data_IF_746717606427
#
_entry.id   IF_746717606427
#
_cell.length_a   1.000
_cell.length_b   1.000
_cell.length_c   1.000
_cell.angle_alpha   90.00
_cell.angle_beta   90.00
_cell.angle_gamma   90.00
#
_symmetry.space_group_name_H-M   'P 1'
#
loop_
_entity.id
_entity.type
_entity.pdbx_description
1 polymer ?
#
# COMPACT_ATOMS: atom_id res chain seq x y z
N UNK A 1 0.74 1.26 17.47
CA UNK A 1 -0.85 0.67 17.61
C UNK A 1 -1.36 -0.54 18.00
N UNK A 2 -1.47 -1.14 16.78
CA UNK A 2 -2.03 -2.63 16.62
C UNK A 2 -1.56 -3.59 17.67
N UNK A 3 0.03 -3.54 17.89
CA UNK A 3 0.50 -3.76 19.07
C UNK A 3 -0.19 -4.73 20.49
N UNK A 4 -0.83 -3.35 21.03
CA UNK A 4 -1.51 -3.26 22.10
C UNK A 4 -2.99 -4.26 22.13
N UNK A 5 -3.20 -4.31 21.20
CA UNK A 5 -4.80 -5.24 21.58
C UNK A 5 -5.27 -6.49 20.50
N UNK A 6 -4.09 -6.50 19.06
CA UNK A 6 -4.41 -7.50 18.43
C UNK A 6 -3.34 -8.46 18.28
N UNK A 7 -3.41 -9.54 18.17
CA UNK A 7 -2.22 -10.74 17.66
C UNK A 7 -1.79 -10.45 16.09
N UNK A 8 -0.78 -9.84 16.23
CA UNK A 8 0.11 -9.30 14.79
C UNK A 8 1.04 -10.63 14.27
N UNK A 9 0.52 -11.46 13.32
CA UNK A 9 1.17 -12.28 12.21
C UNK A 9 1.54 -12.14 11.39
N UNK A 10 2.86 -12.41 10.86
CA UNK A 10 3.49 -11.82 9.29
C UNK A 10 4.12 -13.13 9.06
N UNK A 11 3.21 -14.02 8.06
CA UNK A 11 3.31 -14.81 7.44
C UNK A 11 4.77 -14.53 6.23
N UNK A 12 5.40 -15.51 5.97
CA UNK A 12 6.65 -15.43 4.86
C UNK A 12 5.21 -16.19 3.46
N UNK A 13 6.21 -16.20 2.22
CA UNK A 13 5.40 -16.47 1.35
C UNK A 13 5.16 -17.85 1.06
N UNK A 14 6.01 -18.78 2.49
CA UNK A 14 6.24 -20.32 2.17
C UNK A 14 4.71 -20.60 2.91
N UNK A 15 4.35 -19.84 4.11
CA UNK A 15 3.71 -19.82 5.29
C UNK A 15 1.91 -19.47 4.52
N UNK A 16 2.20 -18.44 3.95
CA UNK A 16 1.05 -17.95 2.75
C UNK A 16 1.20 -18.22 1.53
N UNK A 17 1.12 -19.26 1.17
CA UNK A 17 1.18 -19.36 -0.52
C UNK A 17 0.25 -18.68 -1.65
N UNK A 18 0.02 -17.74 -1.48
CA UNK A 18 -0.89 -16.42 -1.89
C UNK A 18 -0.92 -17.10 -3.76
N UNK A 19 0.08 -17.53 -4.08
CA UNK A 19 0.03 -17.84 -5.70
C UNK A 19 -0.88 -18.96 -6.14
N UNK A 20 -1.38 -20.07 -4.54
CA UNK A 20 -2.31 -21.10 -4.59
C UNK A 20 -3.26 -20.78 -3.72
N UNK A 21 -4.95 -19.73 -4.31
CA UNK A 21 -5.97 -19.98 -3.27
C UNK A 21 -6.43 -21.15 -2.79
N UNK A 22 -6.00 -22.04 -2.88
CA UNK A 22 -6.55 -23.39 -2.31
C UNK A 22 -5.91 -23.50 -0.61
N UNK A 23 -4.63 -23.42 -1.11
CA UNK A 23 -3.26 -23.64 0.29
C UNK A 23 -3.56 -22.29 1.26
N UNK A 24 -3.88 -21.37 -0.20
CA UNK A 24 -4.01 -19.77 1.34
C UNK A 24 -5.33 -19.74 2.03
N UNK A 25 -6.72 -20.25 1.50
CA UNK A 25 -8.05 -20.14 1.81
C UNK A 25 -7.45 -21.12 3.15
N UNK A 26 -7.39 -22.64 3.26
CA UNK A 26 -6.66 -23.37 3.87
C UNK A 26 -5.75 -23.13 5.28
N UNK A 27 -5.18 -22.16 4.93
CA UNK A 27 -4.18 -21.74 6.18
C UNK A 27 -4.76 -20.31 6.80
N UNK A 28 -5.93 -19.46 5.75
CA UNK A 28 -6.40 -18.84 6.10
C UNK A 28 -7.61 -19.38 7.52
N UNK A 29 -7.88 -20.49 7.02
CA UNK A 29 -9.27 -21.18 8.00
C UNK A 29 -8.66 -21.58 9.13
N UNK A 30 -7.58 -21.69 9.41
CA UNK A 30 -6.68 -22.24 10.50
C UNK A 30 -6.62 -20.89 11.65
N UNK A 31 -6.25 -19.69 11.07
CA UNK A 31 -5.56 -18.79 12.02
C UNK A 31 -7.02 -17.82 12.12
N UNK A 32 -7.94 -17.66 11.12
CA UNK A 32 -9.33 -16.67 11.22
C UNK A 32 -8.88 -15.97 11.32
N UNK A 33 -8.15 -14.82 10.66
CA UNK A 33 -7.72 -13.25 10.82
C UNK A 33 -9.14 -12.60 10.75
N UNK A 34 -9.19 -11.90 11.52
CA UNK A 34 -10.20 -10.35 11.54
C UNK A 34 -9.81 -9.22 9.76
N UNK A 35 -8.64 -9.29 9.94
CA UNK A 35 -8.10 -8.48 8.49
C UNK A 35 -6.54 -9.16 7.89
N UNK A 36 -6.70 -9.03 6.76
CA UNK A 36 -5.61 -9.27 6.23
C UNK A 36 -5.00 -8.20 5.72
N UNK A 37 -3.83 -7.98 6.15
CA UNK A 37 -2.89 -6.78 5.09
C UNK A 37 -2.05 -6.85 4.07
N UNK A 38 -2.18 -6.94 2.43
CA UNK A 38 -1.12 -7.05 1.67
C UNK A 38 -0.72 -5.69 1.29
N UNK A 39 0.83 -5.49 2.04
CA UNK A 39 1.33 -4.50 1.31
C UNK A 39 1.90 -4.59 0.40
N UNK A 40 2.12 -4.73 -1.38
CA UNK A 40 2.93 -4.93 -2.37
C UNK A 40 4.32 -4.36 -2.12
N UNK A 41 5.16 -5.00 -2.45
CA UNK A 41 6.51 -4.38 -2.66
C UNK A 41 6.67 -3.31 -4.05
N UNK A 42 6.18 -2.03 -3.64
CA UNK A 42 7.00 -0.94 -4.60
C UNK A 42 8.25 -0.83 -5.18
N UNK A 43 8.50 -1.73 -6.26
CA UNK A 43 10.11 -1.69 -7.10
C UNK A 43 9.74 -2.12 -8.18
N UNK A 44 9.76 -1.17 -9.29
CA UNK A 44 9.85 -1.36 -10.29
C UNK A 44 8.49 -1.75 -11.11
N UNK A 45 8.24 -1.37 -12.79
CA UNK A 45 7.10 -1.96 -13.62
C UNK A 45 7.19 -3.22 -13.79
N UNK A 46 7.44 -3.99 -13.33
CA UNK A 46 7.00 -5.37 -13.43
C UNK A 46 6.19 -6.07 -12.52
N UNK A 47 6.10 -4.91 -11.28
CA UNK A 47 5.29 -5.34 -10.32
C UNK A 47 3.79 -5.28 -10.54
N UNK A 48 3.23 -4.31 -11.74
CA UNK A 48 1.54 -4.34 -11.84
C UNK A 48 1.15 -5.61 -11.81
N UNK A 49 1.50 -6.56 -12.51
CA UNK A 49 0.39 -7.83 -12.82
C UNK A 49 0.34 -8.99 -11.34
N UNK A 50 1.90 -8.52 -11.09
CA UNK A 50 1.96 -9.84 -9.89
C UNK A 50 0.91 -9.31 -8.56
N UNK A 51 0.98 -8.15 -8.42
CA UNK A 51 0.21 -7.55 -7.29
C UNK A 51 -1.36 -8.11 -7.56
N UNK A 52 -1.98 -7.42 -8.98
CA UNK A 52 -3.36 -7.74 -9.03
C UNK A 52 -3.69 -9.11 -9.06
N UNK A 53 -2.58 -9.91 -9.30
CA UNK A 53 -2.91 -11.32 -9.30
C UNK A 53 -2.97 -12.06 -7.35
N UNK A 54 -2.06 -11.22 -6.53
CA UNK A 54 -2.22 -11.58 -5.41
C UNK A 54 -3.04 -10.87 -4.73
N UNK A 55 -3.81 -10.02 -4.99
CA UNK A 55 -4.93 -9.75 -4.60
C UNK A 55 -6.10 -10.54 -4.73
N UNK A 56 -6.59 -10.87 -6.51
CA UNK A 56 -7.32 -11.51 -6.62
C UNK A 56 -7.23 -12.87 -5.88
N UNK A 57 -6.43 -13.63 -5.32
CA UNK A 57 -5.92 -15.19 -5.14
C UNK A 57 -6.43 -15.15 -3.71
N UNK A 58 -5.84 -14.07 -2.71
CA UNK A 58 -5.89 -13.43 -1.29
C UNK A 58 -7.52 -13.30 -1.26
N UNK A 59 -8.41 -12.16 -2.23
CA UNK A 59 -9.91 -12.00 -2.17
C UNK A 59 -10.52 -14.07 -2.63
N UNK A 60 -9.92 -14.48 -3.25
CA UNK A 60 -10.98 -15.28 -3.50
C UNK A 60 -10.68 -16.56 -1.90
N UNK A 61 -9.26 -16.74 -1.39
CA UNK A 61 -9.27 -17.39 0.00
C UNK A 61 -10.21 -16.81 1.10
N UNK A 62 -10.68 -14.93 0.68
CA UNK A 62 -11.50 -15.09 1.59
C UNK A 62 -12.72 -15.09 1.39
N UNK A 63 -13.27 -15.11 0.26
CA UNK A 63 -14.87 -14.78 0.07
C UNK A 63 -15.52 -15.41 0.69
N UNK A 64 -15.49 -16.96 1.50
CA UNK A 64 -16.33 -17.45 2.77
C UNK A 64 -15.60 -17.13 3.88
N UNK A 65 -15.05 -16.20 4.18
CA UNK A 65 -14.33 -15.45 5.43
C UNK A 65 -14.95 -14.35 6.09
N UNK A 66 -15.21 -13.64 7.09
CA UNK A 66 -15.42 -12.57 7.31
C UNK A 66 -14.75 -11.52 7.90
N UNK A 67 -13.79 -11.98 7.37
CA UNK A 67 -12.17 -11.21 7.07
C UNK A 67 -12.23 -10.07 6.01
N UNK A 68 -11.53 -8.71 6.20
CA UNK A 68 -11.59 -7.61 5.84
C UNK A 68 -10.23 -7.77 4.74
N UNK A 69 -9.77 -7.83 3.73
CA UNK A 69 -8.69 -7.50 2.70
C UNK A 69 -8.24 -6.20 2.84
N UNK A 70 -7.00 -5.76 3.69
CA UNK A 70 -6.65 -4.47 3.03
C UNK A 70 -5.34 -4.44 2.35
N UNK A 71 -4.93 -3.34 1.30
CA UNK A 71 -3.66 -3.00 0.13
C UNK A 71 -4.32 -2.12 0.47
N UNK A 72 -2.56 -1.55 -0.29
CA UNK A 72 -2.24 -0.19 -1.02
C UNK A 72 -2.33 -0.48 -2.49
N UNK A 73 -2.85 0.32 -3.46
CA UNK A 73 -2.60 0.49 -4.97
C UNK A 73 -2.03 1.37 -4.98
N UNK A 74 -0.96 1.40 -6.64
CA UNK A 74 -0.47 2.40 -6.98
C UNK A 74 -1.63 3.29 -8.13
N UNK A 75 -1.05 4.44 -7.68
CA UNK A 75 -2.12 5.70 -8.55
C UNK A 75 -2.51 4.91 -10.10
N UNK A 76 -1.83 3.91 -10.71
CA UNK A 76 -2.55 3.70 -11.91
C UNK A 76 -2.94 2.51 -12.01
N UNK A 77 -2.92 1.60 -11.02
CA UNK A 77 -2.92 0.43 -11.08
C UNK A 77 -3.89 -0.23 -11.03
N UNK A 78 -4.18 -1.48 -12.14
CA UNK A 78 -5.48 -1.60 -12.35
C UNK A 78 -6.41 -2.59 -11.28
N UNK A 79 -7.62 -2.08 -10.30
CA UNK A 79 -7.88 -2.96 -9.97
C UNK A 79 -8.64 -4.29 -10.32
N UNK A 80 -8.20 -5.50 -9.51
CA UNK A 80 -8.66 -6.88 -9.93
C UNK A 80 -10.43 -7.11 -10.45
N UNK A 81 -10.76 -6.74 -11.61
CA UNK A 81 -12.03 -7.13 -11.67
C UNK A 81 -13.35 -7.77 -11.29
N UNK A 82 -12.78 -8.63 -10.58
CA UNK A 82 -13.51 -9.76 -9.34
C UNK A 82 -13.05 -9.55 -7.71
N UNK A 83 -13.06 -8.49 -6.67
CA UNK A 83 -12.82 -8.85 -5.62
C UNK A 83 -14.08 -9.37 -4.62
N UNK A 84 -13.92 -10.85 -4.31
CA UNK A 84 -15.16 -11.05 -3.41
C UNK A 84 -15.66 -11.56 -2.37
N UNK A 85 -14.19 -10.79 -1.35
CA UNK A 85 -14.16 -10.46 -0.19
C UNK A 85 -14.54 -9.05 -0.05
N UNK A 86 -15.16 -8.81 1.54
CA UNK A 86 -14.91 -7.40 1.94
C UNK A 86 -13.56 -6.99 1.73
N UNK A 87 -13.16 -5.36 1.61
CA UNK A 87 -11.93 -5.08 1.23
C UNK A 87 -11.80 -3.70 1.67
N UNK A 88 -10.70 -3.20 1.90
CA UNK A 88 -10.19 -1.44 1.91
C UNK A 88 -8.60 -1.38 1.49
N UNK A 89 -9.33 -1.24 -0.32
CA UNK A 89 -8.02 -0.33 -1.02
C UNK A 89 -7.73 0.90 -0.82
N UNK A 90 -6.99 1.15 -0.73
CA UNK A 90 -6.23 2.40 -0.83
C UNK A 90 -5.35 2.62 -1.65
N UNK A 91 -5.83 3.92 -2.83
CA UNK A 91 -4.99 4.08 -3.57
C UNK A 91 -4.11 5.42 -3.49
N UNK A 92 -2.44 5.08 -3.69
CA UNK A 92 -2.00 5.76 -3.09
C UNK A 92 -1.85 7.49 -3.68
N UNK A 93 -1.02 8.09 -3.35
CA UNK A 93 -0.82 9.31 -4.69
C UNK A 93 0.44 9.00 -4.90
N UNK A 94 0.97 9.82 -6.52
CA UNK A 94 2.00 9.28 -7.25
C UNK A 94 3.43 9.08 -6.83
N UNK A 95 3.82 9.94 -5.54
CA UNK A 95 4.68 10.15 -4.90
C UNK A 95 4.51 9.84 -3.63
N UNK A 96 5.08 8.91 -3.09
CA UNK A 96 4.96 7.94 -1.69
C UNK A 96 6.80 8.35 -1.16
N UNK A 97 6.68 9.27 0.05
CA UNK A 97 8.09 9.17 0.66
C UNK A 97 8.10 7.92 1.72
N UNK A 98 9.66 7.36 1.55
CA UNK A 98 9.94 6.37 3.03
C UNK A 98 11.52 6.39 2.88
N UNK A 99 11.91 6.95 3.78
CA UNK A 99 12.94 7.16 3.99
C UNK A 99 13.95 5.72 4.35
N UNK A 100 13.37 4.42 4.44
CA UNK A 100 14.18 3.10 4.49
C UNK A 100 14.57 2.46 2.76
N UNK A 101 13.81 3.31 2.14
CA UNK A 101 14.09 2.64 0.42
C UNK A 101 14.47 3.57 -0.23
N UNK A 102 15.11 3.17 -1.49
CA UNK A 102 15.54 3.96 -1.93
C UNK A 102 14.65 4.56 -3.50
N UNK A 103 14.37 5.80 -2.99
CA UNK A 103 13.24 6.39 -4.16
C UNK A 103 13.59 7.65 -4.29
N UNK A 104 13.02 8.52 -5.78
CA UNK A 104 13.31 9.76 -6.21
C UNK A 104 13.77 10.79 -5.37
N UNK A 105 12.92 10.85 -4.05
CA UNK A 105 13.26 12.06 -3.23
C UNK A 105 14.98 11.95 -2.63
N UNK A 106 14.99 10.67 -1.93
CA UNK A 106 16.26 10.14 -1.23
C UNK A 106 17.36 9.94 -2.60
N UNK A 107 17.35 9.34 -3.42
CA UNK A 107 17.92 9.97 -4.43
C UNK A 107 18.52 11.15 -5.22
N UNK A 108 17.47 11.87 -5.05
CA UNK A 108 17.99 13.83 -4.74
C UNK A 108 18.54 14.50 -3.58
N UNK A 109 18.45 13.48 -2.72
CA UNK A 109 19.29 13.79 -1.73
C UNK A 109 20.53 13.75 -1.30
N UNK A 110 20.78 12.31 -1.99
CA UNK A 110 22.09 11.90 -2.32
C UNK A 110 22.98 12.68 -2.97
N UNK A 111 22.12 13.07 -4.52
CA UNK A 111 22.80 13.92 -6.00
C UNK A 111 23.12 15.15 -4.99
N UNK A 112 22.04 15.84 -4.07
CA UNK A 112 22.53 17.19 -3.42
C UNK A 112 23.81 16.94 -2.35
N UNK A 113 23.72 16.60 -1.62
CA UNK A 113 24.91 15.89 -0.89
C UNK A 113 26.16 15.36 -1.72
N UNK A 114 26.04 15.05 -2.51
CA UNK A 114 27.33 14.40 -3.22
C UNK A 114 27.83 15.74 -4.47
N UNK A 115 26.72 16.91 -4.59
CA UNK A 115 26.99 17.68 -5.88
C UNK A 115 27.02 17.56 -6.58
N UNK A 116 26.15 16.77 -7.19
CA UNK A 116 25.56 16.37 -8.76
C UNK A 116 24.35 17.39 -9.58
N UNK A 117 24.66 17.38 -10.03
CA UNK A 117 23.36 18.36 -10.99
C UNK A 117 22.02 17.48 -10.89
N UNK A 118 20.98 17.82 -10.62
CA UNK A 118 19.29 17.56 -10.75
C UNK A 118 18.72 18.24 -11.85
N UNK A 119 18.19 17.15 -12.64
CA UNK A 119 17.72 17.87 -14.00
C UNK A 119 16.16 17.14 -13.25
N UNK A 120 15.35 18.85 -13.46
CA UNK A 120 13.93 18.24 -12.97
C UNK A 120 13.24 18.78 -14.85
N UNK A 121 13.22 16.99 -15.54
CA UNK A 121 12.77 17.72 -16.86
C UNK A 121 11.45 17.74 -17.12
N UNK A 122 10.32 17.88 -15.47
CA UNK A 122 8.49 18.38 -16.13
C UNK A 122 8.39 18.71 -14.62
N UNK A 123 7.77 19.90 -14.62
CA UNK A 123 7.34 20.46 -13.44
C UNK A 123 5.87 20.22 -13.00
N UNK A 124 5.48 18.59 -12.44
CA UNK A 124 4.58 17.95 -12.04
C UNK A 124 3.99 18.20 -10.80
N UNK A 125 2.57 18.58 -10.07
CA UNK A 125 2.44 18.35 -9.86
C UNK A 125 2.83 17.18 -8.43
N UNK A 126 2.71 17.33 -7.14
CA UNK A 126 3.27 16.07 -6.53
C UNK A 126 1.90 16.18 -5.16
N UNK A 127 1.80 15.28 -4.85
CA UNK A 127 1.01 14.73 -3.99
C UNK A 127 2.23 13.57 -2.90
N UNK A 128 2.82 14.05 -1.94
CA UNK A 128 3.43 13.76 -0.87
C UNK A 128 2.55 13.06 0.31
N UNK A 129 2.48 12.25 0.95
CA UNK A 129 2.17 11.19 1.91
C UNK A 129 3.63 10.74 3.09
N UNK A 130 3.51 11.19 3.96
CA UNK A 130 4.83 10.62 5.01
C UNK A 130 4.28 8.73 5.19
N UNK A 131 5.52 7.92 5.36
CA UNK A 131 4.83 6.61 5.58
C UNK A 131 4.16 6.75 6.59
N UNK A 132 4.26 7.22 8.10
CA UNK A 132 3.78 7.11 9.12
C UNK A 132 2.43 7.48 9.25
N UNK A 133 2.15 8.40 8.75
CA UNK A 133 0.34 9.09 8.59
C UNK A 133 -0.19 8.00 7.64
N UNK A 134 0.30 7.46 6.49
CA UNK A 134 0.03 6.29 5.59
C UNK A 134 -0.91 4.85 6.48
N UNK A 135 0.22 4.82 6.93
CA UNK A 135 0.34 3.15 8.37
C UNK A 135 -1.08 4.02 9.18
N UNK A 136 -0.99 5.09 9.57
CA UNK A 136 -1.90 5.48 10.69
C UNK A 136 -3.06 5.97 10.00
N UNK A 137 -3.48 6.07 9.10
CA UNK A 137 -4.64 6.45 8.64
C UNK A 137 -5.67 4.75 7.72
N UNK A 138 -4.60 4.28 7.34
CA UNK A 138 -4.51 2.73 6.96
C UNK A 138 -5.40 2.08 8.28
N UNK A 139 -4.51 1.84 9.09
CA UNK A 139 -5.17 1.26 10.44
C UNK A 139 -6.51 2.03 10.93
N UNK A 140 -6.45 3.26 11.09
CA UNK A 140 -7.84 3.69 11.07
C UNK A 140 -8.93 3.46 10.50
N UNK A 141 -8.98 3.19 9.27
CA UNK A 141 -10.08 3.26 7.91
C UNK A 141 -10.09 1.34 8.07
N UNK A 142 -9.33 0.69 8.30
CA UNK A 142 -9.42 -0.68 9.19
C UNK A 142 -10.48 -1.11 9.87
N UNK A 143 -10.28 -0.64 11.24
CA UNK A 143 -10.94 -0.64 12.34
C UNK A 143 -11.79 -0.02 11.81
N UNK A 144 -12.12 1.42 11.15
CA UNK A 144 -13.46 1.38 11.22
C UNK A 144 -14.35 0.40 9.99
N UNK A 145 -13.77 0.20 9.07
CA UNK A 145 -14.55 -0.72 8.02
C UNK A 145 -15.01 -2.55 9.02
N UNK A 146 -13.64 -2.77 9.98
CA UNK A 146 -14.33 -3.78 10.34
C UNK A 146 -15.40 -3.31 11.81
N UNK A 147 -15.27 -2.24 12.10
CA UNK A 147 -16.37 -1.73 13.15
C UNK A 147 -18.13 -1.53 12.63
N UNK A 148 -17.93 -1.34 11.31
CA UNK A 148 -19.18 -0.98 10.61
C UNK A 148 -19.44 -1.26 9.06
N UNK A 149 -19.84 -2.55 9.20
CA UNK A 149 -19.98 -3.05 7.70
C UNK A 149 -20.63 -2.19 6.47
N UNK A 150 -20.08 -2.41 5.45
CA UNK A 150 -20.68 -1.43 3.87
C UNK A 150 -19.90 -0.23 4.23
N UNK A 151 -18.60 -0.10 4.80
CA UNK A 151 -17.38 0.75 4.45
C UNK A 151 -16.07 0.28 4.00
N UNK A 152 -16.47 -0.76 3.18
CA UNK A 152 -15.64 -1.52 2.58
C UNK A 152 -15.30 -0.85 1.06
N UNK A 153 -14.48 -1.15 0.25
CA UNK A 153 -14.34 -0.34 -1.34
C UNK A 153 -13.07 0.42 -1.62
N UNK A 154 -13.33 1.03 -2.84
CA UNK A 154 -12.01 1.45 -3.14
C UNK A 154 -11.65 3.17 -2.66
N UNK A 155 -10.70 3.16 -1.97
CA UNK A 155 -10.70 4.77 -1.36
C UNK A 155 -9.23 5.48 -2.12
N UNK A 156 -9.42 6.69 -2.83
CA UNK A 156 -8.23 7.58 -3.05
C UNK A 156 -7.71 8.44 -1.64
N UNK A 157 -6.46 7.74 -1.49
CA UNK A 157 -6.03 9.02 -0.80
C UNK A 157 -5.66 10.41 -0.99
N UNK A 158 -5.98 11.53 -0.48
CA UNK A 158 -6.06 12.20 -1.01
C UNK A 158 -4.83 13.33 -0.07
N UNK A 159 -3.52 13.45 -0.04
CA UNK A 159 -2.63 14.43 0.40
C UNK A 159 -3.23 15.74 0.40
N UNK A 160 -3.06 16.24 1.41
CA UNK A 160 -3.55 17.79 1.44
C UNK A 160 -1.90 18.50 1.09
N UNK A 161 -2.70 19.34 0.17
CA UNK A 161 -1.12 20.56 -0.10
C UNK A 161 -0.68 19.88 -1.57
N UNK A 162 -0.17 20.30 -2.88
CA UNK A 162 0.45 20.02 -3.83
C UNK A 162 1.72 20.93 -3.57
N UNK A 163 2.68 20.12 -4.22
CA UNK A 163 4.04 20.96 -4.24
C UNK A 163 4.62 20.36 -5.88
N UNK A 164 5.12 21.12 -6.04
CA UNK A 164 5.79 21.17 -7.63
C UNK A 164 7.40 20.30 -7.31
N UNK A 165 7.81 19.70 -8.50
CA UNK A 165 9.03 18.74 -8.33
C UNK A 165 9.88 20.07 -8.02
N UNK A 166 10.69 21.24 -8.56
CA UNK A 166 11.09 22.28 -8.38
C UNK A 166 11.21 22.99 -6.99
N UNK A 167 9.73 23.15 -6.17
CA UNK A 167 9.71 23.66 -4.85
C UNK A 167 10.43 22.20 -4.25
N UNK A 168 9.93 20.35 -4.43
CA UNK A 168 10.10 20.31 -3.55
C UNK A 168 12.27 19.69 -3.21
N UNK A 169 12.74 20.06 -4.78
CA UNK A 169 13.99 20.38 -4.45
C UNK A 169 14.54 21.20 -4.36
N UNK A 170 14.59 22.78 -4.28
CA UNK A 170 14.72 24.05 -3.60
C UNK A 170 14.43 23.76 -2.05
N UNK A 171 13.34 23.15 -1.50
CA UNK A 171 13.16 22.84 -0.35
C UNK A 171 14.30 22.13 0.40
N UNK A 172 14.70 20.98 -0.32
CA UNK A 172 15.89 19.44 -0.06
C UNK A 172 17.07 20.32 0.03
N UNK A 173 17.45 21.27 -0.73
CA UNK A 173 18.52 22.01 -1.10
C UNK A 173 19.06 23.37 -0.21
N UNK A 174 17.84 24.10 0.36
CA UNK A 174 17.88 24.96 1.66
C UNK A 174 18.58 24.35 2.88
#
# INVERSE_FOLDING_TARGET
ELKKNSDLWKPTEFELPVNDPGLAAAFLTLIQPDAVFYVPRFSGRSFESKSANYLAALSQALETKEALLVSWLQPEESIPPFISCEHLLIRLPEVFYCSSTKNLITDWIDKILSRKRITVSENKPLRLIGRHLLVQMTVAAALKCLANPGFDGVYKLAANGETSLFELVSFIHS
#
